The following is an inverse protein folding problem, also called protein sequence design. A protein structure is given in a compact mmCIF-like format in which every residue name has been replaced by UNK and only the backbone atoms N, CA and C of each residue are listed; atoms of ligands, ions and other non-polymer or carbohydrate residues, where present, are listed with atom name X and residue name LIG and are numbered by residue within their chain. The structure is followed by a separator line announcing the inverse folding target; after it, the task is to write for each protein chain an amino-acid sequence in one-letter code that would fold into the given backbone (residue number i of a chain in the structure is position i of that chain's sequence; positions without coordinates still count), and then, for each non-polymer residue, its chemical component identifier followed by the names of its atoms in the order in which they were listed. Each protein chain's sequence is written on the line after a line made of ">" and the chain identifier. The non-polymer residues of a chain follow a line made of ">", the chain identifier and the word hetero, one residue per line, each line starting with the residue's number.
data_IF_070353301829
#
_entry.id   IF_070353301829
#
_cell.length_a   1.000
_cell.length_b   1.000
_cell.length_c   1.000
_cell.angle_alpha   90.00
_cell.angle_beta   90.00
_cell.angle_gamma   90.00
#
_symmetry.space_group_name_H-M   'P 1'
#
loop_
_entity.id
_entity.type
_entity.pdbx_description
1 polymer ?
#
# COMPACT_ATOMS: atom_id res chain seq x y z
N UNK A 1 -12.93 6.03 27.22
CA UNK A 1 -12.19 4.98 26.40
C UNK A 1 -10.93 5.18 25.60
N UNK A 2 -9.56 5.00 25.66
CA UNK A 2 -8.47 4.45 24.54
C UNK A 2 -8.97 3.55 23.53
N UNK A 3 -9.22 4.27 22.71
CA UNK A 3 -9.05 3.88 20.85
C UNK A 3 -8.03 2.45 20.94
N UNK A 4 -7.96 1.18 20.95
CA UNK A 4 -6.88 0.02 20.99
C UNK A 4 -6.52 -0.01 19.24
N UNK A 5 -5.38 0.73 19.97
CA UNK A 5 -4.47 1.04 18.22
C UNK A 5 -4.52 0.09 17.38
N UNK A 6 -5.31 0.36 16.24
CA UNK A 6 -5.60 -1.08 15.51
C UNK A 6 -4.05 -1.08 14.75
N UNK A 7 -3.70 -2.10 14.23
CA UNK A 7 -2.53 -1.49 13.44
C UNK A 7 -3.45 -1.63 11.91
N UNK A 8 -2.53 -0.97 11.15
CA UNK A 8 -3.01 -1.01 9.81
C UNK A 8 -3.11 -2.33 9.15
N UNK A 9 -3.73 -2.53 8.27
CA UNK A 9 -3.64 -3.99 7.48
C UNK A 9 -3.18 -3.53 5.66
N UNK A 10 -2.30 -4.25 5.09
CA UNK A 10 -1.83 -3.73 3.74
C UNK A 10 -2.06 -5.07 3.24
N UNK A 11 -2.15 -4.63 1.80
CA UNK A 11 -2.30 -5.47 0.59
C UNK A 11 -1.55 -5.04 -0.77
N UNK A 12 -1.60 -5.92 -1.67
CA UNK A 12 -0.79 -5.57 -2.87
C UNK A 12 -2.47 -6.03 -3.83
N UNK A 13 -2.57 -4.74 -4.66
CA UNK A 13 -3.30 -4.73 -5.72
C UNK A 13 -3.17 -4.52 -7.29
N UNK A 14 -3.94 -5.05 -8.19
CA UNK A 14 -3.56 -4.90 -9.86
C UNK A 14 -4.33 -4.00 -9.95
N UNK A 15 -3.32 -3.23 -10.92
CA UNK A 15 -4.18 -2.00 -11.63
C UNK A 15 -3.65 -1.75 -13.13
N UNK A 16 -4.73 -1.48 -13.89
CA UNK A 16 -4.15 -1.25 -15.28
C UNK A 16 -3.28 0.29 -15.39
N UNK A 17 -2.45 0.20 -15.84
CA UNK A 17 -1.52 1.56 -16.83
C UNK A 17 -2.24 2.02 -17.22
N UNK A 18 -2.87 3.54 -17.13
CA UNK A 18 -4.02 4.18 -18.09
C UNK A 18 -2.92 5.06 -18.63
N UNK A 19 -1.47 5.37 -18.37
CA UNK A 19 -0.58 6.71 -18.88
C UNK A 19 -0.55 6.55 -20.64
N UNK A 20 -0.83 7.57 -21.22
CA UNK A 20 -0.60 7.94 -22.07
C UNK A 20 0.63 7.03 -22.73
N UNK A 21 1.46 6.76 -22.21
CA UNK A 21 2.57 6.00 -22.70
C UNK A 21 1.98 4.51 -22.88
N UNK A 22 1.57 4.11 -21.48
CA UNK A 22 0.69 2.56 -21.86
C UNK A 22 -0.22 2.51 -22.72
N UNK A 23 -1.21 3.05 -22.87
CA UNK A 23 -2.21 3.22 -23.82
C UNK A 23 -1.90 3.33 -25.15
N UNK A 24 -0.54 4.13 -25.30
CA UNK A 24 -0.30 3.76 -27.10
C UNK A 24 0.32 2.41 -27.13
N UNK A 25 0.82 1.60 -26.38
CA UNK A 25 1.08 -0.03 -26.42
C UNK A 25 0.10 -1.05 -27.00
N UNK A 26 0.63 -2.01 -27.54
CA UNK A 26 -1.16 -2.86 -28.11
C UNK A 26 -0.83 -3.64 -26.93
N UNK A 27 -0.61 -4.08 -25.99
CA UNK A 27 -1.40 -5.04 -24.40
C UNK A 27 -1.23 -3.81 -23.48
N UNK A 28 -2.03 -4.07 -22.68
CA UNK A 28 -2.80 -3.89 -21.13
C UNK A 28 -1.19 -4.03 -20.43
N UNK A 29 -0.84 -2.94 -20.23
CA UNK A 29 0.09 -2.67 -18.78
C UNK A 29 -0.47 -2.83 -17.34
N UNK A 30 0.09 -4.25 -16.83
CA UNK A 30 0.01 -4.01 -15.31
C UNK A 30 0.12 -3.20 -14.32
N UNK A 31 0.11 -2.51 -13.03
CA UNK A 31 0.98 -2.12 -12.59
C UNK A 31 0.73 -3.16 -10.69
N UNK A 32 0.91 -3.18 -10.23
CA UNK A 32 1.59 -3.66 -8.94
C UNK A 32 1.64 -2.63 -7.76
N UNK A 33 0.03 -2.01 -7.35
CA UNK A 33 0.04 -0.92 -6.13
C UNK A 33 0.13 -1.52 -4.72
N UNK A 34 0.49 -1.10 -3.54
CA UNK A 34 0.25 -1.64 -1.80
C UNK A 34 -0.92 -0.25 -1.50
N UNK A 35 -1.91 -1.35 -0.59
CA UNK A 35 -3.26 -0.62 0.04
C UNK A 35 -3.30 -0.38 1.19
N UNK A 36 -3.21 0.40 2.23
CA UNK A 36 -3.27 0.07 3.73
C UNK A 36 -5.09 0.48 4.37
N UNK A 37 -5.18 -0.54 4.98
CA UNK A 37 -7.16 -0.27 6.02
C UNK A 37 -6.67 0.22 7.26
N UNK A 38 -6.42 1.69 7.51
CA UNK A 38 -6.91 2.03 9.60
C UNK A 38 -7.91 1.10 9.74
N UNK A 39 -8.01 0.77 10.77
CA UNK A 39 -9.17 0.29 12.06
C UNK A 39 -9.79 -0.93 10.80
N UNK A 40 -10.83 -1.11 11.49
CA UNK A 40 -11.66 -2.98 11.39
C UNK A 40 -12.75 -2.66 10.23
N UNK A 41 -12.49 -1.49 9.96
CA UNK A 41 -13.66 -0.38 9.36
C UNK A 41 -13.33 0.26 8.10
N UNK A 42 -11.57 0.56 7.94
CA UNK A 42 -11.13 1.25 7.00
C UNK A 42 -11.50 1.49 5.61
N UNK A 43 -11.73 2.02 4.92
CA UNK A 43 -11.55 2.22 3.45
C UNK A 43 -9.99 1.66 2.89
N UNK A 44 -10.02 1.06 1.88
CA UNK A 44 -8.67 0.57 1.63
C UNK A 44 -8.26 1.97 0.43
N UNK A 45 -6.90 2.52 1.03
CA UNK A 45 -6.24 3.32 0.19
C UNK A 45 -5.29 3.36 0.09
N UNK A 46 -4.92 4.08 -1.17
CA UNK A 46 -2.87 3.90 -1.68
C UNK A 46 -2.01 3.65 -0.70
N UNK A 47 -1.25 3.70 -0.77
CA UNK A 47 0.23 4.26 0.17
C UNK A 47 1.04 4.81 -0.71
N UNK A 48 1.24 5.88 -0.41
CA UNK A 48 2.14 7.07 -0.76
C UNK A 48 3.22 7.23 -0.76
N UNK A 49 5.03 7.72 -1.32
CA UNK A 49 6.22 7.81 -0.85
C UNK A 49 6.01 9.28 -1.17
N UNK A 50 5.75 10.06 0.04
CA UNK A 50 5.34 11.54 -0.18
C UNK A 50 4.42 11.38 -1.27
N UNK A 51 4.60 12.64 -2.56
CA UNK A 51 3.65 12.95 -3.26
C UNK A 51 3.31 11.81 -4.38
N UNK A 52 3.87 10.48 -4.17
CA UNK A 52 4.83 9.53 -5.42
C UNK A 52 3.57 7.98 -4.89
N UNK A 53 2.21 7.53 -5.48
CA UNK A 53 1.55 6.54 -5.03
C UNK A 53 2.75 5.16 -5.55
N UNK A 54 2.41 4.61 -4.42
CA UNK A 54 3.74 3.32 -4.21
C UNK A 54 3.09 2.17 -5.41
N UNK A 55 3.57 2.48 -6.78
CA UNK A 55 3.03 1.24 -7.89
C UNK A 55 4.45 1.28 -8.10
N UNK A 56 4.80 -0.05 -8.45
CA UNK A 56 5.55 -1.21 -9.01
C UNK A 56 5.60 -2.09 -10.29
N UNK A 57 6.30 -2.19 -10.96
CA UNK A 57 6.23 -3.00 -12.42
C UNK A 57 6.18 -4.37 -12.22
N UNK A 58 6.09 -5.29 -10.83
CA UNK A 58 6.17 -6.32 -10.56
C UNK A 58 5.15 -6.93 -9.47
N UNK A 59 4.82 -7.91 -9.63
CA UNK A 59 4.37 -7.96 -8.35
C UNK A 59 5.04 -8.31 -6.69
N UNK A 60 6.53 -9.15 -7.27
CA UNK A 60 7.04 -9.24 -6.32
C UNK A 60 7.95 -8.11 -5.25
N UNK A 61 7.88 -7.09 -6.31
CA UNK A 61 8.46 -5.57 -5.68
C UNK A 61 7.46 -5.10 -4.83
N UNK A 62 6.22 -4.81 -5.27
CA UNK A 62 4.62 -4.95 -4.36
C UNK A 62 4.65 -5.91 -3.14
N UNK A 63 4.90 -6.72 -3.37
CA UNK A 63 5.39 -8.02 -1.97
C UNK A 63 5.99 -7.38 -1.41
N UNK A 64 7.68 -6.89 -1.46
CA UNK A 64 8.31 -6.73 -1.01
C UNK A 64 8.02 -5.12 -0.03
N UNK A 65 8.04 -4.35 -0.82
CA UNK A 65 7.51 -3.28 0.10
C UNK A 65 5.96 -3.56 0.82
N UNK A 66 5.17 -4.34 0.85
CA UNK A 66 3.86 -4.59 1.70
C UNK A 66 4.37 -5.28 2.68
N UNK A 67 5.71 -6.14 2.59
CA UNK A 67 6.54 -6.64 3.67
C UNK A 67 7.17 -5.62 4.85
N UNK A 68 7.76 -4.65 3.95
CA UNK A 68 8.52 -3.49 4.78
C UNK A 68 7.58 -2.80 5.46
N UNK A 69 6.11 -2.25 4.57
CA UNK A 69 5.37 -1.04 5.43
C UNK A 69 5.06 -2.42 6.49
N UNK A 70 4.62 -3.84 6.69
CA UNK A 70 4.02 -4.40 7.94
C UNK A 70 5.22 -4.26 8.88
N UNK A 71 6.55 -4.65 8.57
CA UNK A 71 7.52 -4.92 9.61
C UNK A 71 7.50 -2.94 10.30
N UNK A 72 7.63 -2.27 9.62
CA UNK A 72 7.36 -0.84 9.87
C UNK A 72 6.59 -0.46 10.99
N UNK A 73 5.49 -0.88 10.78
CA UNK A 73 3.95 -0.62 11.61
C UNK A 73 4.03 -1.50 12.84
N UNK A 74 4.47 -2.87 12.76
CA UNK A 74 4.95 -3.29 14.01
C UNK A 74 5.84 -3.04 14.66
N UNK A 75 7.18 -2.44 14.29
CA UNK A 75 8.03 -1.71 14.86
C UNK A 75 7.79 -0.31 16.11
N UNK A 76 6.64 0.02 15.29
CA UNK A 76 5.99 1.36 15.60
C UNK A 76 5.11 1.17 16.83
N UNK A 77 4.23 0.34 16.58
CA UNK A 77 3.09 0.04 17.54
C UNK A 77 3.97 -0.40 18.83
N UNK A 78 5.41 -1.40 18.38
CA UNK A 78 6.06 -1.62 19.89
C UNK A 78 6.92 -0.91 20.70
N UNK A 79 6.70 -0.08 20.12
CA UNK A 79 7.36 1.25 20.26
C UNK A 79 6.57 2.41 21.24
N UNK A 80 5.21 2.07 21.05
CA UNK A 80 3.57 2.98 21.72
C UNK A 80 3.39 3.94 20.88
N UNK A 81 4.20 3.97 19.90
CA UNK A 81 3.26 5.40 18.91
C UNK A 81 1.97 4.51 18.68
N UNK A 82 1.36 5.40 19.11
CA UNK A 82 -0.24 5.51 18.26
C UNK A 82 -0.20 6.06 16.99
N UNK A 83 -0.92 4.95 15.93
CA UNK A 83 -0.70 5.11 14.50
C UNK A 83 -2.13 5.72 14.17
N UNK A 84 -2.39 6.86 14.56
CA UNK A 84 -3.70 7.06 13.79
C UNK A 84 -3.89 7.76 13.16
#
# INVERSE_FOLDING_TARGET
>A
MKAKATYPKYRVSEWIDTTEEALNQTAFRLVYGVQAQTGSHGKWIHCFRGDTPMLFATQDEAFSACADLRAEARRRHNQGDVIC
#
